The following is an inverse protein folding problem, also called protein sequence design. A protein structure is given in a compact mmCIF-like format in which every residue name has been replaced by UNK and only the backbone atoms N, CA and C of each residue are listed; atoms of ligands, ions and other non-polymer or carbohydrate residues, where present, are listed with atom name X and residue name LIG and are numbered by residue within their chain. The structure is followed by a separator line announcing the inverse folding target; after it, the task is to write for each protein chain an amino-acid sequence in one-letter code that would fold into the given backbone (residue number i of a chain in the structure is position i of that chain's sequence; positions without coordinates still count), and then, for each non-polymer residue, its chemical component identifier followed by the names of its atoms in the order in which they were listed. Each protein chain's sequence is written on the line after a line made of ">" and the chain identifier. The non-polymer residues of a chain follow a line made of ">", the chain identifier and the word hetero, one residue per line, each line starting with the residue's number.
data_IF_404286236925
#
_entry.id   IF_404286236925
#
_cell.length_a   1.000
_cell.length_b   1.000
_cell.length_c   1.000
_cell.angle_alpha   90.00
_cell.angle_beta   90.00
_cell.angle_gamma   90.00
#
_symmetry.space_group_name_H-M   'P 1'
#
loop_
_entity.id
_entity.type
_entity.pdbx_description
1 polymer ?
#
# COMPACT_ATOMS: atom_id res chain seq x y z
N UNK A 1 -23.36 -8.42 18.03
CA UNK A 1 -22.95 -9.06 17.33
C UNK A 1 -22.76 -8.09 15.83
N UNK A 2 -23.94 -8.22 15.04
CA UNK A 2 -23.79 -7.20 13.94
C UNK A 2 -23.16 -5.43 14.49
N UNK A 3 -24.09 -5.00 15.49
CA UNK A 3 -23.28 -4.30 15.27
C UNK A 3 -21.50 -3.49 15.68
N UNK A 4 -21.10 -4.55 16.54
CA UNK A 4 -20.21 -4.71 16.97
C UNK A 4 -19.10 -5.00 15.71
N UNK A 5 -19.70 -5.52 14.68
CA UNK A 5 -19.16 -6.12 12.99
C UNK A 5 -18.86 -4.73 12.44
N UNK A 6 -20.05 -4.12 12.05
CA UNK A 6 -20.35 -2.87 11.43
C UNK A 6 -19.46 -1.93 12.09
N UNK A 7 -18.98 -1.59 12.97
CA UNK A 7 -18.40 -0.87 14.01
C UNK A 7 -17.10 -0.94 13.57
N UNK A 8 -16.48 -2.22 13.86
CA UNK A 8 -15.20 -2.51 13.59
C UNK A 8 -15.04 -2.18 12.42
N UNK A 9 -15.51 -2.52 11.28
CA UNK A 9 -15.54 -2.08 9.21
C UNK A 9 -15.54 -0.73 9.72
N UNK A 10 -16.26 -0.10 9.87
CA UNK A 10 -16.21 1.50 9.34
C UNK A 10 -15.14 2.06 10.24
N UNK A 11 -15.06 1.64 11.50
CA UNK A 11 -13.65 2.05 12.40
C UNK A 11 -12.37 1.89 11.38
N UNK A 12 -12.18 0.58 10.45
CA UNK A 12 -10.94 0.13 9.79
C UNK A 12 -10.97 1.28 8.93
N UNK A 13 -12.05 0.91 7.89
CA UNK A 13 -12.55 2.36 6.58
C UNK A 13 -12.38 3.72 7.08
N UNK A 14 -12.63 3.85 8.16
CA UNK A 14 -12.05 5.44 8.66
C UNK A 14 -10.91 6.24 8.86
N UNK A 15 -10.03 4.89 9.00
CA UNK A 15 -8.73 5.12 9.26
C UNK A 15 -7.25 4.64 8.12
N UNK A 16 -7.85 3.55 7.49
CA UNK A 16 -7.62 3.53 5.96
C UNK A 16 -7.41 4.66 5.36
N UNK A 17 -8.64 5.25 5.15
CA UNK A 17 -8.93 6.28 3.78
C UNK A 17 -8.03 7.06 4.14
N UNK A 18 -7.75 8.09 5.29
CA UNK A 18 -6.64 8.99 5.01
C UNK A 18 -5.21 8.83 5.23
N UNK A 19 -5.17 7.67 5.56
CA UNK A 19 -3.73 7.07 5.60
C UNK A 19 -3.43 6.59 4.35
N UNK A 20 -4.16 5.81 3.92
CA UNK A 20 -3.96 5.53 2.05
C UNK A 20 -3.91 6.57 1.50
N UNK A 21 -4.96 7.47 1.56
CA UNK A 21 -5.28 9.02 0.44
C UNK A 21 -4.03 9.55 0.67
N UNK A 22 -3.29 9.76 2.28
CA UNK A 22 -2.07 10.77 2.13
C UNK A 22 -0.83 10.23 1.68
N UNK A 23 -0.50 9.15 2.05
CA UNK A 23 0.88 8.30 1.68
C UNK A 23 0.70 8.29 0.47
N UNK A 24 -0.10 7.49 -0.32
CA UNK A 24 -0.06 7.76 -2.11
C UNK A 24 -0.18 8.88 -2.78
N UNK A 25 -0.64 10.14 -2.38
CA UNK A 25 -0.34 11.38 -2.51
C UNK A 25 0.89 11.92 -2.41
N UNK A 26 1.25 11.55 -0.92
CA UNK A 26 3.10 11.98 -0.50
C UNK A 26 3.85 10.74 -1.59
N UNK A 27 3.55 9.97 -1.78
CA UNK A 27 4.36 9.33 -3.06
C UNK A 27 4.44 9.96 -4.52
N UNK A 28 3.49 9.62 -4.57
CA UNK A 28 2.81 10.45 -5.98
C UNK A 28 3.27 11.96 -6.33
N UNK A 29 3.11 13.19 -5.22
CA UNK A 29 3.97 14.28 -5.32
C UNK A 29 5.41 14.16 -5.14
N UNK A 30 6.24 13.28 -4.43
CA UNK A 30 8.27 12.69 -4.41
C UNK A 30 7.99 12.62 -6.08
N UNK A 31 7.27 11.41 -6.42
CA UNK A 31 7.82 10.97 -7.63
C UNK A 31 7.70 11.98 -8.89
N UNK A 32 6.92 12.71 -8.80
CA UNK A 32 6.56 14.06 -9.22
C UNK A 32 7.24 15.14 -9.33
N UNK A 33 8.24 15.32 -8.55
CA UNK A 33 8.90 16.38 -8.00
C UNK A 33 8.37 17.42 -7.50
N UNK A 34 7.30 17.72 -7.28
CA UNK A 34 6.18 18.54 -6.78
C UNK A 34 6.32 18.79 -5.18
N UNK A 35 6.28 19.97 -4.65
CA UNK A 35 6.39 20.79 -3.45
C UNK A 35 4.90 19.93 -2.70
N UNK A 36 5.56 18.91 -1.54
CA UNK A 36 4.81 17.97 -1.17
C UNK A 36 4.11 18.16 0.73
N UNK A 37 3.68 18.07 1.38
CA UNK A 37 3.46 18.39 2.85
C UNK A 37 2.30 18.85 3.32
N UNK A 38 1.51 18.17 4.08
CA UNK A 38 0.24 18.29 4.62
C UNK A 38 0.80 19.42 5.32
N UNK A 39 2.04 20.45 5.95
CA UNK A 39 2.13 21.46 6.47
C UNK A 39 2.63 22.93 5.98
N UNK A 40 2.21 22.61 4.55
CA UNK A 40 2.19 24.01 3.26
C UNK A 40 0.88 23.83 3.08
N UNK A 41 0.65 25.49 3.14
CA UNK A 41 -0.55 26.02 2.73
C UNK A 41 -1.40 25.28 1.50
N UNK A 42 -2.63 25.16 0.95
CA UNK A 42 -3.31 24.81 0.16
C UNK A 42 -3.18 25.20 -1.15
N UNK A 43 -2.14 26.62 -0.81
CA UNK A 43 -1.89 27.32 -2.31
C UNK A 43 -0.67 27.37 -2.72
N UNK A 44 0.45 26.23 -1.96
CA UNK A 44 1.68 25.64 -2.58
C UNK A 44 1.74 24.63 -3.18
N UNK A 45 0.94 23.42 -2.42
CA UNK A 45 0.53 22.28 -2.71
C UNK A 45 -0.09 21.66 -3.16
N UNK A 46 -0.81 22.22 -4.41
CA UNK A 46 -2.06 22.30 -5.36
C UNK A 46 -1.99 20.68 -5.93
N UNK A 47 -0.96 19.96 -6.29
CA UNK A 47 -0.77 18.96 -6.67
C UNK A 47 -1.10 17.59 -5.81
N UNK A 48 -0.65 17.42 -4.22
CA UNK A 48 -0.70 16.87 -3.34
C UNK A 48 -1.78 17.09 -2.82
N UNK A 49 -3.18 18.03 -2.99
CA UNK A 49 -4.31 18.36 -2.45
C UNK A 49 -5.28 18.10 -3.68
N UNK A 50 -4.86 17.48 -4.87
CA UNK A 50 -5.43 17.50 -6.22
C UNK A 50 -5.49 15.89 -6.33
N UNK A 51 -4.33 15.68 -5.94
CA UNK A 51 -3.77 14.07 -5.88
C UNK A 51 -5.20 13.39 -4.90
N UNK A 52 -5.25 14.00 -3.61
CA UNK A 52 -6.10 13.35 -2.37
C UNK A 52 -7.86 13.83 -3.15
N UNK A 53 -8.04 14.67 -3.90
CA UNK A 53 -9.35 15.23 -4.02
C UNK A 53 -9.97 14.42 -5.26
N UNK A 54 -8.98 14.29 -6.54
CA UNK A 54 -8.84 12.88 -7.60
C UNK A 54 -9.33 11.84 -6.84
N UNK A 55 -7.91 11.57 -6.06
CA UNK A 55 -8.37 9.64 -5.28
C UNK A 55 -9.91 9.81 -4.64
N UNK A 56 -10.31 10.50 -3.80
CA UNK A 56 -11.57 10.29 -3.34
C UNK A 56 -12.96 10.57 -3.82
N UNK A 57 -12.90 11.56 -5.18
CA UNK A 57 -13.48 11.28 -6.05
C UNK A 57 -13.70 9.65 -6.83
N UNK A 58 -12.29 9.32 -7.44
CA UNK A 58 -12.42 8.09 -7.24
C UNK A 58 -13.11 7.18 -6.99
N UNK A 59 -12.86 6.87 -5.49
CA UNK A 59 -13.32 6.36 -5.04
C UNK A 59 -14.99 6.25 -4.55
N UNK A 60 -15.53 7.34 -4.87
CA UNK A 60 -16.83 7.78 -5.06
C UNK A 60 -17.47 7.17 -6.08
N UNK A 61 -16.40 7.61 -6.99
CA UNK A 61 -17.06 6.81 -8.07
C UNK A 61 -16.57 5.31 -8.42
N UNK A 62 -15.99 4.60 -7.93
CA UNK A 62 -15.93 2.71 -7.96
C UNK A 62 -17.42 3.03 -7.00
N UNK A 63 -18.04 3.26 -6.46
CA UNK A 63 -19.51 3.15 -5.45
C UNK A 63 -20.34 2.47 -6.72
N UNK A 64 -20.32 3.67 -7.75
CA UNK A 64 -21.15 3.21 -8.34
C UNK A 64 -20.89 2.16 -9.60
N UNK A 65 -20.21 1.18 -9.47
CA UNK A 65 -19.53 0.51 -10.08
C UNK A 65 -20.45 -1.22 -9.81
N UNK A 66 -21.09 -1.36 -11.18
CA UNK A 66 -21.62 -2.95 -10.40
C UNK A 66 -20.53 -3.89 -9.96
N UNK A 67 -19.60 -3.77 -9.38
CA UNK A 67 -18.59 -4.81 -8.96
C UNK A 67 -18.60 -5.03 -7.37
N UNK A 68 -19.36 -6.37 -7.29
CA UNK A 68 -19.37 -6.53 -5.73
C UNK A 68 -18.30 -6.38 -5.13
N UNK A 69 -18.38 -5.73 -4.29
CA UNK A 69 -17.43 -5.44 -2.94
C UNK A 69 -16.24 -6.46 -2.76
N UNK A 70 -17.01 -7.72 -2.78
CA UNK A 70 -16.23 -9.09 -2.55
C UNK A 70 -15.14 -9.24 -3.55
N UNK A 71 -15.50 -9.12 -4.76
CA UNK A 71 -14.82 -9.20 -5.60
C UNK A 71 -13.77 -8.23 -6.00
N UNK A 72 -13.77 -6.85 -5.31
CA UNK A 72 -13.00 -5.93 -5.72
C UNK A 72 -12.02 -6.27 -4.32
N UNK A 73 -12.47 -6.57 -3.22
CA UNK A 73 -11.55 -7.19 -2.08
C UNK A 73 -10.65 -8.06 -2.55
N UNK A 74 -11.00 -9.14 -3.45
CA UNK A 74 -10.04 -10.56 -3.62
C UNK A 74 -9.15 -9.88 -4.86
N UNK A 75 -9.72 -9.24 -5.72
CA UNK A 75 -9.07 -8.42 -6.75
C UNK A 75 -7.48 -7.51 -5.84
N UNK A 76 -8.34 -6.35 -4.73
CA UNK A 76 -7.36 -5.74 -4.16
C UNK A 76 -5.86 -6.50 -3.40
N UNK A 77 -6.52 -7.49 -2.79
CA UNK A 77 -5.63 -8.92 -2.74
C UNK A 77 -4.77 -9.52 -2.96
N UNK A 78 -5.26 -9.70 -4.19
CA UNK A 78 -3.92 -10.32 -5.08
C UNK A 78 -3.56 -9.55 -5.78
N UNK A 79 -3.72 -8.16 -6.03
CA UNK A 79 -2.46 -7.28 -6.75
C UNK A 79 -1.43 -6.88 -5.42
N UNK A 80 -2.31 -6.80 -4.62
CA UNK A 80 -1.48 -6.20 -3.24
C UNK A 80 -0.20 -7.52 -2.91
N UNK A 81 -1.02 -9.02 -3.19
CA UNK A 81 0.43 -10.08 -2.78
C UNK A 81 1.52 -9.71 -3.99
N UNK A 82 0.89 -9.93 -5.71
CA UNK A 82 1.54 -9.59 -6.35
C UNK A 82 2.55 -8.71 -5.95
N UNK A 83 2.21 -7.16 -5.86
CA UNK A 83 3.49 -6.30 -5.38
C UNK A 83 4.06 -6.12 -4.45
N UNK A 84 3.63 -6.72 -3.03
CA UNK A 84 4.34 -7.20 -1.82
C UNK A 84 5.58 -7.74 -2.14
N UNK A 85 5.55 -8.62 -3.45
CA UNK A 85 6.40 -9.84 -3.38
C UNK A 85 8.20 -8.61 -4.35
N UNK A 86 8.08 -8.22 -4.79
CA UNK A 86 9.02 -7.23 -5.54
C UNK A 86 9.47 -5.93 -4.38
N UNK A 87 8.23 -5.32 -3.62
CA UNK A 87 8.50 -4.35 -2.67
C UNK A 87 8.97 -4.84 -1.38
N UNK A 88 9.23 -6.28 -1.01
CA UNK A 88 10.03 -7.06 -0.41
C UNK A 88 11.16 -7.38 -0.12
N UNK A 89 11.50 -7.74 -1.67
CA UNK A 89 12.63 -8.00 -2.00
C UNK A 89 13.75 -6.54 -2.07
N UNK A 90 12.78 -5.44 -2.59
CA UNK A 90 13.70 -4.22 -2.35
C UNK A 90 14.31 -4.53 -0.76
N UNK A 91 13.06 -4.20 0.03
CA UNK A 91 13.22 -3.59 0.77
C UNK A 91 14.47 -4.48 1.96
N UNK A 92 14.52 -6.03 1.58
CA UNK A 92 15.69 -7.01 1.89
C UNK A 92 16.97 -6.26 1.69
N UNK A 93 16.85 -6.46 0.01
CA UNK A 93 18.19 -5.46 -0.49
C UNK A 93 18.65 -4.30 0.26
N UNK A 94 17.58 -3.34 0.28
CA UNK A 94 18.17 -2.38 0.93
C UNK A 94 18.61 -2.22 2.69
N UNK A 95 18.12 -3.29 3.21
CA UNK A 95 18.47 -3.41 4.73
C UNK A 95 19.65 -4.16 4.89
N UNK A 96 19.95 -5.39 4.08
CA UNK A 96 21.17 -6.14 4.15
C UNK A 96 21.98 -4.69 3.21
N UNK A 97 22.06 -3.49 3.09
CA UNK A 97 23.18 -2.87 2.73
C UNK A 97 23.80 -1.86 3.59
N UNK A 98 24.87 -1.97 4.31
CA UNK A 98 24.96 -1.36 6.02
C UNK A 98 25.33 0.13 5.07
N UNK A 99 25.45 0.57 3.86
CA UNK A 99 26.02 1.62 3.20
C UNK A 99 24.23 2.63 3.06
N UNK A 100 23.19 1.84 3.33
CA UNK A 100 21.59 2.83 3.10
C UNK A 100 21.35 2.38 4.58
N UNK A 101 21.60 1.69 5.16
CA UNK A 101 20.91 2.14 6.13
C UNK A 101 21.98 1.91 7.82
N UNK A 102 23.12 2.15 7.67
CA UNK A 102 24.00 2.61 8.68
C UNK A 102 24.22 0.98 9.23
N UNK A 103 24.85 1.76 10.82
CA UNK A 103 25.16 0.66 11.89
C UNK A 103 24.18 -0.34 11.98
N UNK A 104 22.97 -0.18 11.86
CA UNK A 104 21.14 -1.30 12.22
C UNK A 104 21.67 -2.05 10.77
N UNK A 105 22.25 -2.37 10.43
CA UNK A 105 22.07 -3.49 9.73
C UNK A 105 21.10 -5.05 9.92
N UNK A 106 20.22 -5.12 9.52
CA UNK A 106 19.67 -6.65 9.92
C UNK A 106 20.56 -7.89 9.96
N UNK A 107 20.47 -8.45 11.11
CA UNK A 107 21.16 -9.38 11.33
C UNK A 107 20.60 -10.96 9.80
N UNK A 108 22.00 -11.61 9.65
CA UNK A 108 22.08 -12.60 8.80
C UNK A 108 20.67 -13.74 8.54
N UNK A 109 20.43 -13.77 10.12
CA UNK A 109 18.93 -14.68 10.43
C UNK A 109 17.67 -13.96 9.83
N UNK A 110 17.28 -12.93 10.12
CA UNK A 110 16.73 -11.87 9.75
C UNK A 110 16.47 -11.93 8.10
N UNK A 111 17.50 -11.52 7.45
CA UNK A 111 17.82 -11.63 6.18
C UNK A 111 17.10 -12.86 5.31
N UNK A 112 17.20 -14.04 6.43
CA UNK A 112 17.45 -15.34 5.62
C UNK A 112 15.63 -15.64 5.98
N UNK A 113 14.76 -15.08 7.03
CA UNK A 113 13.64 -15.35 7.31
C UNK A 113 12.56 -14.65 6.03
N UNK A 114 13.51 -12.80 5.79
CA UNK A 114 12.60 -12.09 5.06
C UNK A 114 12.67 -12.66 3.31
N UNK A 115 13.38 -13.57 2.63
CA UNK A 115 13.88 -14.60 1.96
C UNK A 115 13.05 -15.32 1.60
N UNK A 116 13.00 -16.05 2.85
CA UNK A 116 12.29 -17.36 2.82
C UNK A 116 10.84 -16.75 2.95
N UNK A 117 10.10 -16.06 3.56
CA UNK A 117 8.67 -15.23 3.47
C UNK A 117 8.60 -14.48 1.95
N UNK A 118 9.79 -14.20 1.66
CA UNK A 118 9.28 -13.44 0.02
C UNK A 118 9.23 -14.76 -1.03
N UNK A 119 10.22 -15.63 -0.50
CA UNK A 119 10.02 -16.99 -1.54
C UNK A 119 8.45 -17.55 -1.61
N UNK A 120 8.31 -17.71 -0.30
CA UNK A 120 6.74 -18.26 0.05
C UNK A 120 5.59 -17.32 -0.60
N UNK A 121 5.43 -16.55 -0.31
CA UNK A 121 4.54 -14.67 -0.72
C UNK A 121 4.68 -15.10 -2.61
N UNK A 122 5.95 -15.08 -2.84
CA UNK A 122 5.94 -15.29 -4.61
C UNK A 122 5.18 -16.83 -4.75
N UNK A 123 5.57 -17.56 -4.49
CA UNK A 123 5.18 -19.07 -4.71
C UNK A 123 3.85 -19.35 -4.71
N UNK A 124 3.09 -18.95 -3.36
CA UNK A 124 1.78 -18.69 -3.08
C UNK A 124 1.02 -17.50 -4.29
N UNK A 125 1.60 -16.60 -5.02
CA UNK A 125 1.64 -15.47 -5.79
C UNK A 125 1.22 -16.44 -7.44
N UNK A 126 2.37 -17.36 -7.79
CA UNK A 126 2.28 -17.55 -8.71
C UNK A 126 1.72 -19.03 -8.98
N UNK A 127 1.46 -19.47 -7.99
CA UNK A 127 0.49 -20.34 -7.39
C UNK A 127 -0.84 -20.32 -7.80
N UNK A 128 -1.59 -19.19 -7.84
CA UNK A 128 -2.52 -17.99 -8.04
C UNK A 128 -3.09 -18.12 -9.72
N UNK A 129 -1.70 -18.05 -10.25
CA UNK A 129 -1.73 -18.31 -11.48
C UNK A 129 -2.28 -19.45 -12.46
N UNK A 130 -1.50 -20.22 -11.57
CA UNK A 130 -1.53 -21.54 -12.52
C UNK A 130 -3.08 -21.83 -12.34
N UNK A 131 -4.00 -22.03 -13.02
CA UNK A 131 -5.38 -22.41 -13.13
C UNK A 131 -5.47 -24.05 -13.01
N UNK A 132 -5.87 -24.28 -11.45
CA UNK A 132 -6.18 -25.34 -11.17
C UNK A 132 -7.83 -25.84 -11.92
#
# INVERSE_FOLDING_TARGET
>A
MLLLFALGILGVGLIGVPVLAGSGAYALSEAMGWKEGLERSVGEARGFYGIIAVSVLAALGIQYSPISPMKALFWSAFINGVVAVPLMAVIIILVSKKSVIGDFTASRPLIILGWVATAFMGAAAVGMFIPG
#
